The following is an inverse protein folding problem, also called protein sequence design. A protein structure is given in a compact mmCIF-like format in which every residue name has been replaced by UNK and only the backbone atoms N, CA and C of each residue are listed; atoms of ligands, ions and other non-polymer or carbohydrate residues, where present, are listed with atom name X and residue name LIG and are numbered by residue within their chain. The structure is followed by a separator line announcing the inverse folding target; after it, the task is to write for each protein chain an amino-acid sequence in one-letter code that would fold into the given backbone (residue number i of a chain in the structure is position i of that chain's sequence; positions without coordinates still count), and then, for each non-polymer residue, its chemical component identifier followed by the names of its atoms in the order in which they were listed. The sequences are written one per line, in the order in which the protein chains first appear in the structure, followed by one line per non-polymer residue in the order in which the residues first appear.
data_IF_627965289971
#
_entry.id   IF_627965289971
#
_cell.length_a   1.000
_cell.length_b   1.000
_cell.length_c   1.000
_cell.angle_alpha   90.00
_cell.angle_beta   90.00
_cell.angle_gamma   90.00
#
_symmetry.space_group_name_H-M   'P 1'
#
loop_
_entity.id
_entity.type
_entity.pdbx_description
1 polymer ?
#
# COMPACT_ATOMS: atom_id res chain seq x y z
N UNK A 1 8.72 4.27 -12.49
CA UNK A 1 7.21 3.69 -11.16
C UNK A 1 7.99 2.85 -10.88
N UNK A 2 7.43 2.67 -9.06
CA UNK A 2 8.20 2.62 -8.40
C UNK A 2 7.47 0.46 -8.50
N UNK A 3 6.57 0.02 -9.01
CA UNK A 3 6.00 -1.37 -9.21
C UNK A 3 6.85 -2.01 -9.95
N UNK A 4 7.89 -1.51 -10.94
CA UNK A 4 9.12 -2.15 -11.69
C UNK A 4 9.83 -2.51 -11.24
N UNK A 5 10.03 -2.00 -10.04
CA UNK A 5 11.57 -2.11 -9.19
C UNK A 5 11.37 -3.46 -8.30
N UNK A 6 10.06 -3.47 -7.76
CA UNK A 6 9.64 -4.65 -7.15
C UNK A 6 10.18 -5.99 -7.71
N UNK A 7 8.96 -5.58 -9.21
CA UNK A 7 9.46 -7.05 -10.29
C UNK A 7 10.58 -7.10 -10.64
N UNK A 8 11.76 -6.21 -10.61
CA UNK A 8 12.83 -6.21 -11.01
C UNK A 8 13.57 -7.35 -10.38
N UNK A 9 13.57 -7.20 -8.78
CA UNK A 9 14.01 -7.74 -8.02
C UNK A 9 13.47 -8.95 -7.62
N UNK A 10 12.60 -10.12 -8.10
CA UNK A 10 11.59 -10.91 -8.04
C UNK A 10 10.82 -10.90 -7.57
N UNK A 11 10.01 -9.84 -7.14
CA UNK A 11 9.08 -9.62 -5.74
C UNK A 11 7.76 -8.71 -6.17
N UNK A 12 6.95 -8.34 -5.29
CA UNK A 12 5.93 -7.56 -5.86
C UNK A 12 5.63 -6.04 -4.46
N UNK A 13 5.44 -4.92 -4.72
CA UNK A 13 4.83 -4.24 -3.62
C UNK A 13 4.11 -5.13 -2.83
N UNK A 14 4.39 -4.62 -1.53
CA UNK A 14 3.78 -5.17 0.38
C UNK A 14 2.49 -5.44 -0.17
N UNK A 15 1.56 -6.21 -0.19
CA UNK A 15 0.33 -6.87 -0.13
C UNK A 15 -0.04 -7.08 1.37
N UNK A 16 -1.21 -7.10 2.14
CA UNK A 16 -1.48 -6.96 3.37
C UNK A 16 -2.80 -7.82 3.81
N UNK A 17 -3.11 -9.22 4.04
CA UNK A 17 -3.83 -9.36 4.29
C UNK A 17 -4.42 -10.16 5.98
N UNK A 18 -3.59 -9.67 6.48
CA UNK A 18 -4.22 -9.83 8.01
C UNK A 18 -3.90 -8.24 9.13
N UNK A 19 -4.51 -8.12 10.13
CA UNK A 19 -3.59 -7.18 11.09
C UNK A 19 -2.40 -7.40 11.54
N UNK A 20 -2.21 -8.87 11.50
CA UNK A 20 -0.77 -9.01 12.19
C UNK A 20 0.16 -8.52 11.29
N UNK A 21 -0.63 -8.70 9.72
CA UNK A 21 0.66 -8.37 8.48
C UNK A 21 0.87 -6.89 8.38
N UNK A 22 -0.18 -6.41 8.77
CA UNK A 22 0.05 -4.62 8.58
C UNK A 22 0.47 -4.72 9.94
N UNK A 23 0.33 -5.06 11.34
CA UNK A 23 1.32 -4.12 12.06
C UNK A 23 2.77 -4.70 12.40
N UNK A 24 2.95 -6.09 11.40
CA UNK A 24 4.54 -6.22 11.01
C UNK A 24 5.39 -5.10 10.12
N UNK A 25 4.57 -4.99 9.47
CA UNK A 25 5.17 -4.43 8.10
C UNK A 25 5.20 -3.07 8.58
N UNK A 26 4.29 -2.17 9.67
CA UNK A 26 4.62 -0.83 10.52
C UNK A 26 5.73 -1.13 10.87
N UNK A 27 6.16 -2.14 11.70
CA UNK A 27 6.93 -2.56 12.90
C UNK A 27 8.46 -2.61 11.97
N UNK A 28 8.17 -3.03 10.74
CA UNK A 28 9.60 -3.10 9.85
C UNK A 28 9.78 -1.81 9.03
N UNK A 29 8.95 -1.16 8.54
CA UNK A 29 9.33 0.23 8.13
C UNK A 29 9.46 1.26 9.32
N UNK A 30 9.23 1.20 10.18
CA UNK A 30 9.72 2.17 11.66
C UNK A 30 11.19 1.39 11.98
N UNK A 31 11.52 0.21 12.34
CA UNK A 31 12.84 -0.41 12.19
C UNK A 31 13.86 0.21 11.62
N UNK A 32 13.49 0.51 9.99
CA UNK A 32 14.11 0.76 9.17
C UNK A 32 14.61 2.35 8.43
N UNK A 33 13.32 3.46 8.93
CA UNK A 33 13.65 4.70 9.06
C UNK A 33 13.58 5.54 10.07
N UNK A 34 13.19 5.02 11.37
CA UNK A 34 13.42 5.59 12.91
C UNK A 34 11.96 6.57 12.87
N UNK A 35 10.39 6.07 11.97
CA UNK A 35 9.23 7.13 12.06
C UNK A 35 7.96 6.28 11.66
N UNK A 36 7.74 6.56 11.06
CA UNK A 36 6.30 6.00 9.95
C UNK A 36 5.89 6.52 8.67
N UNK A 37 7.05 6.67 7.76
CA UNK A 37 6.66 7.54 6.59
C UNK A 37 5.43 7.20 6.33
N UNK A 38 4.57 8.19 5.13
CA UNK A 38 3.73 7.53 4.30
C UNK A 38 4.56 6.53 3.22
N UNK A 39 4.15 5.24 3.13
CA UNK A 39 4.48 4.58 1.94
C UNK A 39 3.84 3.85 1.37
N UNK A 40 4.05 3.76 -0.01
CA UNK A 40 3.62 2.85 -0.90
C UNK A 40 3.59 1.36 -0.74
N UNK A 41 2.21 0.98 -0.75
CA UNK A 41 1.69 -0.79 -0.88
C UNK A 41 1.30 -1.43 -2.40
N UNK A 42 0.99 -2.50 -2.23
CA UNK A 42 0.92 -2.51 -3.81
C UNK A 42 -0.84 -2.93 -3.66
N UNK A 43 -1.66 -1.57 -3.06
CA UNK A 43 -2.85 -1.94 -3.74
C UNK A 43 -3.44 -0.94 -4.92
N UNK A 44 -3.92 -1.35 -5.65
CA UNK A 44 -4.50 -0.66 -7.06
C UNK A 44 -5.92 -0.87 -7.10
N UNK A 45 -6.52 0.32 -7.41
CA UNK A 45 -7.82 0.28 -8.58
C UNK A 45 -8.43 1.04 -9.54
N UNK A 46 -7.19 1.11 -10.42
CA UNK A 46 -6.42 1.84 -11.45
C UNK A 46 -7.30 0.88 -12.65
N UNK A 47 -7.52 -0.62 -12.28
CA UNK A 47 -8.43 -0.94 -13.66
C UNK A 47 -9.71 -1.09 -13.27
N UNK A 48 -10.40 -0.72 -12.08
CA UNK A 48 -12.10 -0.45 -12.12
C UNK A 48 -11.94 0.39 -10.47
N UNK A 49 -12.62 1.78 -10.79
CA UNK A 49 -12.95 2.56 -9.43
C UNK A 49 -13.23 1.77 -8.46
N UNK A 50 -13.16 2.05 -7.08
CA UNK A 50 -13.48 1.32 -5.73
C UNK A 50 -13.29 0.17 -5.65
N UNK A 51 -12.54 -1.06 -6.93
CA UNK A 51 -12.34 -2.27 -7.16
C UNK A 51 -11.15 -2.23 -7.12
N UNK A 52 -10.53 -3.16 -5.36
CA UNK A 52 -8.89 -2.79 -5.47
C UNK A 52 -8.46 -4.50 -4.98
N UNK A 53 -7.17 -4.29 -6.03
CA UNK A 53 -6.15 -5.62 -6.33
C UNK A 53 -5.11 -5.44 -5.93
N UNK A 54 -4.26 -6.45 -5.35
CA UNK A 54 -3.16 -6.92 -5.14
C UNK A 54 -1.97 -6.83 -6.29
N UNK A 55 -0.90 -5.85 -6.39
CA UNK A 55 0.06 -6.03 -7.41
C UNK A 55 0.27 -7.59 -7.77
N UNK A 56 0.60 -8.22 -6.62
CA UNK A 56 1.21 -10.09 -6.33
C UNK A 56 -0.09 -10.98 -6.95
N UNK A 57 -0.92 -10.31 -7.23
CA UNK A 57 -2.11 -11.09 -7.60
C UNK A 57 -3.05 -12.04 -6.55
N UNK A 58 -2.94 -11.35 -5.52
CA UNK A 58 -3.55 -11.69 -4.31
C UNK A 58 -4.70 -11.07 -3.87
N UNK A 59 -5.42 -12.03 -3.24
CA UNK A 59 -7.08 -11.67 -3.20
C UNK A 59 -7.00 -10.56 -2.18
N UNK A 60 -7.89 -9.34 -2.61
CA UNK A 60 -7.70 -8.01 -2.13
C UNK A 60 -9.13 -8.37 -0.70
N UNK A 61 -8.77 -9.02 0.49
CA UNK A 61 -10.12 -9.21 1.80
C UNK A 61 -10.04 -8.56 2.73
N UNK A 62 -8.68 -8.12 2.75
CA UNK A 62 -8.59 -7.21 4.13
C UNK A 62 -8.34 -6.05 3.96
N UNK A 63 -8.99 -4.86 4.64
CA UNK A 63 -8.97 -3.39 4.23
C UNK A 63 -8.52 -3.04 6.28
N UNK A 64 -7.63 -2.05 5.81
CA UNK A 64 -7.36 -1.20 6.88
C UNK A 64 -7.52 0.55 6.11
N UNK A 65 -8.45 0.66 5.58
CA UNK A 65 -8.67 2.18 5.15
C UNK A 65 -8.86 3.33 6.12
N UNK A 66 -8.24 4.08 6.52
CA UNK A 66 -8.85 5.44 7.19
C UNK A 66 -10.34 5.88 7.08
N UNK A 67 -10.89 6.82 7.80
CA UNK A 67 -11.88 7.25 8.01
C UNK A 67 -11.77 8.08 6.68
N UNK A 68 -13.15 7.78 5.90
CA UNK A 68 -13.20 8.70 4.41
C UNK A 68 -12.50 8.37 3.53
N UNK A 69 -12.33 7.22 3.34
CA UNK A 69 -10.95 7.00 2.09
C UNK A 69 -11.51 5.02 1.76
N UNK A 70 -11.63 4.34 0.69
CA UNK A 70 -11.13 5.28 -0.47
C UNK A 70 -11.97 6.14 -1.26
N UNK A 71 -11.85 7.45 -1.81
CA UNK A 71 -12.63 8.71 -1.98
C UNK A 71 -12.84 8.00 -3.34
N UNK A 72 -14.20 8.00 -3.84
CA UNK A 72 -15.02 8.16 -4.89
C UNK A 72 -14.35 9.18 -6.49
N UNK A 73 -14.34 8.57 -7.42
CA UNK A 73 -14.02 9.50 -8.79
C UNK A 73 -13.23 10.74 -8.45
N UNK A 74 -11.90 9.75 -7.83
CA UNK A 74 -11.02 11.17 -7.38
C UNK A 74 -9.54 10.69 -8.30
N UNK A 75 -9.78 9.85 -9.44
CA UNK A 75 -8.43 9.31 -9.98
C UNK A 75 -7.33 8.86 -8.98
N UNK A 76 -7.33 8.98 -7.71
CA UNK A 76 -6.56 8.54 -6.28
C UNK A 76 -6.42 6.50 -6.91
N UNK A 77 -5.60 6.11 -7.49
CA UNK A 77 -5.77 4.86 -7.94
C UNK A 77 -4.88 3.82 -7.00
N UNK A 78 -3.89 4.48 -5.98
CA UNK A 78 -2.59 3.68 -5.43
C UNK A 78 -3.08 3.80 -4.14
N UNK A 79 -2.70 2.70 -3.44
CA UNK A 79 -2.33 2.58 -2.01
C UNK A 79 -1.66 2.96 -1.63
N UNK A 80 -1.46 3.66 0.10
CA UNK A 80 -0.37 4.00 1.01
C UNK A 80 -0.56 3.78 2.42
N UNK A 81 0.48 3.40 2.78
CA UNK A 81 -0.44 3.16 4.23
C UNK A 81 1.05 4.02 4.89
N UNK A 82 0.57 4.23 6.79
CA UNK A 82 1.22 4.95 7.65
C UNK A 82 0.27 6.42 7.77
N UNK A 83 -0.80 6.60 7.19
CA UNK A 83 -1.20 7.87 7.29
C UNK A 83 -1.96 8.17 8.40
N UNK A 84 -2.10 9.15 8.38
CA UNK A 84 -2.40 9.95 10.49
C UNK A 84 -1.94 8.92 11.27
N UNK A 85 -2.58 9.65 12.60
CA UNK A 85 -2.21 8.53 13.94
C UNK A 85 -2.80 7.84 14.13
N UNK A 86 -3.48 7.14 13.49
CA UNK A 86 -4.21 5.86 13.14
C UNK A 86 -3.25 4.63 12.19
N UNK A 87 -2.25 5.31 11.83
CA UNK A 87 -1.61 4.60 10.54
C UNK A 87 -2.28 3.57 9.84
N UNK A 88 -3.48 3.81 9.03
CA UNK A 88 -3.61 3.51 8.32
C UNK A 88 -4.01 3.67 6.91
N UNK A 89 -4.83 3.45 5.84
CA UNK A 89 -4.55 3.51 4.59
C UNK A 89 -5.35 4.42 3.38
N UNK A 90 -4.50 4.98 2.90
CA UNK A 90 -5.34 6.08 1.63
C UNK A 90 -5.62 5.80 0.53
N UNK A 91 -6.17 5.84 -0.26
CA UNK A 91 -6.07 6.31 -1.87
C UNK A 91 -5.21 7.48 -2.29
N UNK A 92 -4.49 7.44 -2.85
CA UNK A 92 -3.49 8.32 -3.45
C UNK A 92 -3.14 8.85 -4.75
N UNK A 93 -2.75 9.72 -5.32
CA UNK A 93 -1.80 9.68 -6.66
C UNK A 93 -0.57 9.26 -7.12
N UNK A 94 -0.54 7.94 -7.79
CA UNK A 94 0.19 7.11 -8.00
C UNK A 94 1.65 7.95 -8.51
N UNK A 95 1.81 9.23 -9.12
CA UNK A 95 3.17 9.86 -9.49
C UNK A 95 3.49 10.35 -8.50
N UNK A 96 3.27 10.27 -7.25
CA UNK A 96 3.73 10.54 -5.96
C UNK A 96 5.47 10.17 -5.64
N UNK A 97 6.94 10.24 -5.28
CA UNK A 97 7.59 9.95 -5.23
C UNK A 97 7.95 9.86 -3.46
N UNK A 98 7.57 8.83 -3.23
CA UNK A 98 7.14 7.89 -1.57
C UNK A 98 7.98 6.74 -1.95
N UNK A 99 8.35 6.41 -0.44
CA UNK A 99 9.25 5.28 0.12
C UNK A 99 8.39 4.22 -0.14
N UNK A 100 8.88 3.24 -0.10
CA UNK A 100 8.25 1.25 -0.82
C UNK A 100 8.62 0.28 -0.31
N UNK A 101 7.74 -0.19 0.10
CA UNK A 101 8.53 -2.16 0.61
C UNK A 101 8.35 -3.00 -0.65
N UNK A 102 9.34 -3.81 -1.48
CA UNK A 102 8.99 -4.85 -1.92
C UNK A 102 8.95 -6.15 -0.60
N UNK A 103 7.86 -7.30 -1.35
CA UNK A 103 8.21 -8.55 -0.71
C UNK A 103 8.54 -9.19 -1.78
N UNK A 104 8.94 -9.95 -1.15
CA UNK A 104 9.30 -11.64 -2.16
C UNK A 104 8.73 -12.97 -1.48
N UNK A 105 8.18 -13.83 -2.07
CA UNK A 105 8.14 -15.03 -1.07
C UNK A 105 8.37 -16.12 -1.61
#
# INVERSE_FOLDING_TARGET
MFFNYCVSQGGNLASVHSAAQHSWLKSYIHSRTNGYPVTWIGGSDSQQEQYWFWSDGSRFSFKKFCSGTPRTNTGLNCLVMNVSDCRCWYDYPCNYGLPFVCVRK
#
